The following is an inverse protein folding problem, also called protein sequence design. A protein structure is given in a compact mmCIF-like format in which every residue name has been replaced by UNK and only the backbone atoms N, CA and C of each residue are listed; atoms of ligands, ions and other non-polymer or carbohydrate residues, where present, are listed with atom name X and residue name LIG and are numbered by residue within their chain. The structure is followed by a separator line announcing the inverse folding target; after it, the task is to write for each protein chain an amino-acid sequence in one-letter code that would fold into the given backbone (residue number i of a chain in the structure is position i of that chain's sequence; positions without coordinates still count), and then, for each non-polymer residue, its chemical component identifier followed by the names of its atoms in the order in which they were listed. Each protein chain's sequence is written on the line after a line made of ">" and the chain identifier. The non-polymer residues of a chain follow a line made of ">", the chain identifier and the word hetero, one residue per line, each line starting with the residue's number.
data_IF_316774335246
#
_entry.id   IF_316774335246
#
_cell.length_a   1.000
_cell.length_b   1.000
_cell.length_c   1.000
_cell.angle_alpha   90.00
_cell.angle_beta   90.00
_cell.angle_gamma   90.00
#
_symmetry.space_group_name_H-M   'P 1'
#
loop_
_entity.id
_entity.type
_entity.pdbx_description
1 polymer ?
#
# COMPACT_ATOMS: atom_id res chain seq x y z
N UNK A 1 2.67 0.02 4.47
CA UNK A 1 1.81 -0.66 5.03
C UNK A 1 2.93 -1.26 7.19
N UNK A 2 2.35 -1.66 7.84
CA UNK A 2 2.64 -2.29 9.09
C UNK A 2 3.25 -3.80 9.14
N UNK A 3 4.34 -3.48 10.07
CA UNK A 3 5.20 -5.24 9.61
C UNK A 3 4.41 -6.62 9.45
N UNK A 4 2.78 -6.40 10.56
CA UNK A 4 2.75 -7.69 10.37
C UNK A 4 1.84 -7.86 8.90
N UNK A 5 1.03 -6.77 8.35
CA UNK A 5 0.53 -6.74 7.28
C UNK A 5 1.35 -6.91 6.39
N UNK A 6 2.62 -6.28 6.59
CA UNK A 6 3.20 -6.31 5.06
C UNK A 6 4.00 -8.14 5.33
N UNK A 7 4.37 -8.62 6.58
CA UNK A 7 4.37 -9.99 5.97
C UNK A 7 3.48 -10.84 5.68
N UNK A 8 1.86 -10.55 5.68
CA UNK A 8 1.10 -11.08 5.97
C UNK A 8 0.78 -11.40 4.34
N UNK A 9 1.08 -9.87 3.60
CA UNK A 9 0.90 -9.74 2.12
C UNK A 9 1.97 -10.63 1.22
N UNK A 10 3.26 -10.39 2.00
CA UNK A 10 4.48 -11.02 0.86
C UNK A 10 4.06 -13.03 1.12
N UNK A 11 4.01 -13.23 2.27
CA UNK A 11 3.30 -14.74 2.89
C UNK A 11 2.10 -15.32 1.39
N UNK A 12 1.26 -14.34 1.55
CA UNK A 12 0.10 -14.27 0.64
C UNK A 12 0.88 -14.75 -1.40
N UNK A 13 1.44 -13.30 -1.35
CA UNK A 13 2.06 -13.95 -2.40
C UNK A 13 2.79 -15.13 -2.73
N UNK A 14 4.16 -15.12 -1.76
CA UNK A 14 4.72 -16.44 -2.34
C UNK A 14 4.01 -18.00 -2.27
N UNK A 15 2.81 -17.75 -1.92
CA UNK A 15 2.12 -18.98 -1.81
C UNK A 15 1.14 -19.02 -3.18
N UNK A 16 1.87 -17.55 -4.14
CA UNK A 16 0.95 -18.21 -5.40
C UNK A 16 -0.80 -17.44 -5.04
N UNK A 17 -0.92 -16.51 -4.05
CA UNK A 17 -2.06 -15.70 -3.70
C UNK A 17 -2.21 -14.20 -5.19
N UNK A 18 -2.73 -13.98 -5.84
CA UNK A 18 -2.56 -12.48 -6.96
C UNK A 18 -3.05 -11.61 -5.87
N UNK A 19 -1.47 -11.01 -5.03
CA UNK A 19 -1.92 -10.02 -4.38
C UNK A 19 -1.53 -8.65 -5.33
N UNK A 20 -2.76 -7.45 -5.15
CA UNK A 20 -2.41 -6.10 -6.15
C UNK A 20 -2.47 -5.67 -4.83
N UNK A 21 -1.43 -3.96 -4.95
CA UNK A 21 -1.94 -2.85 -4.39
C UNK A 21 -1.45 -1.59 -5.23
N UNK A 22 -2.93 -0.78 -5.32
CA UNK A 22 -2.76 0.60 -5.93
C UNK A 22 -2.46 1.11 -4.83
N UNK A 23 -1.59 2.41 -4.80
CA UNK A 23 -1.11 3.58 -4.35
C UNK A 23 -1.18 4.94 -4.62
N UNK A 24 -1.40 5.78 -4.04
CA UNK A 24 -1.25 7.16 -4.60
C UNK A 24 0.33 7.50 -5.45
N UNK A 25 0.09 7.92 -6.72
CA UNK A 25 1.22 8.07 -7.11
C UNK A 25 1.85 9.38 -6.88
N UNK A 26 0.73 10.49 -6.03
CA UNK A 26 1.28 11.90 -6.03
C UNK A 26 0.57 11.86 -4.68
N UNK A 27 1.28 12.57 -3.38
CA UNK A 27 0.24 12.77 -2.14
C UNK A 27 0.50 13.99 -1.68
N UNK A 28 -0.37 14.94 -1.34
CA UNK A 28 0.13 16.10 -0.69
C UNK A 28 1.27 15.84 0.43
N UNK A 29 1.81 15.01 1.27
CA UNK A 29 2.62 15.22 1.85
C UNK A 29 3.70 13.85 1.66
N UNK A 30 4.50 14.46 0.47
CA UNK A 30 5.40 14.03 -0.54
C UNK A 30 6.28 12.91 0.80
N UNK A 31 6.54 13.45 2.10
CA UNK A 31 7.88 12.57 2.77
C UNK A 31 6.80 11.04 3.21
N UNK A 32 5.37 10.89 3.26
CA UNK A 32 4.89 9.91 3.46
C UNK A 32 5.13 9.14 2.30
N UNK A 33 4.73 9.50 1.18
CA UNK A 33 4.97 8.65 -0.23
C UNK A 33 6.02 8.13 -0.29
N UNK A 34 7.29 8.71 0.00
CA UNK A 34 8.78 8.54 -0.36
C UNK A 34 8.93 7.51 0.46
N UNK A 35 8.71 7.76 1.87
CA UNK A 35 8.62 6.30 2.76
C UNK A 35 7.89 5.16 2.57
N UNK A 36 6.54 5.28 1.78
CA UNK A 36 6.07 3.96 1.72
C UNK A 36 6.75 3.14 0.08
N UNK A 37 7.42 3.93 -0.52
CA UNK A 37 7.91 3.67 -1.90
C UNK A 37 9.08 3.00 -1.16
N UNK A 38 9.76 3.22 -0.08
CA UNK A 38 11.22 2.57 0.08
C UNK A 38 10.91 1.22 0.67
N UNK A 39 9.53 0.45 0.45
CA UNK A 39 9.05 -0.55 0.84
C UNK A 39 9.05 -2.02 -0.13
N UNK A 40 8.69 -0.77 -1.32
CA UNK A 40 7.85 -1.62 -3.02
C UNK A 40 8.98 -3.24 -3.09
N UNK A 41 10.50 -2.71 -2.67
CA UNK A 41 11.62 -3.76 -3.51
C UNK A 41 11.50 -4.84 -2.81
N UNK A 42 10.58 -5.20 -1.54
CA UNK A 42 10.53 -6.21 -0.67
C UNK A 42 9.47 -7.16 -0.72
N UNK A 43 8.26 -6.26 -1.36
CA UNK A 43 6.97 -6.82 -1.94
C UNK A 43 7.07 -7.33 -3.52
N UNK A 44 7.49 -6.24 -3.95
CA UNK A 44 7.70 -6.38 -5.42
C UNK A 44 8.44 -8.01 -5.51
N UNK A 45 9.33 -8.01 -4.83
CA UNK A 45 10.23 -9.43 -5.10
C UNK A 45 9.39 -10.53 -4.51
N UNK A 46 8.70 -10.23 -3.51
CA UNK A 46 7.65 -11.46 -3.13
C UNK A 46 6.39 -12.00 -4.21
N UNK A 47 6.80 -11.16 -5.35
CA UNK A 47 5.57 -11.13 -6.61
C UNK A 47 4.18 -10.39 -6.01
N UNK A 48 4.29 -9.13 -4.89
CA UNK A 48 2.92 -8.65 -4.95
C UNK A 48 3.07 -7.39 -6.45
N UNK A 49 2.23 -7.18 -6.64
CA UNK A 49 1.80 -6.33 -8.07
C UNK A 49 1.59 -4.88 -7.70
N UNK A 50 2.37 -4.09 -7.68
CA UNK A 50 2.13 -2.71 -6.97
C UNK A 50 1.62 -1.70 -8.29
N UNK A 51 0.57 -0.76 -8.32
CA UNK A 51 0.51 0.12 -9.10
C UNK A 51 0.17 1.50 -8.42
N UNK A 52 0.61 2.36 -8.70
CA UNK A 52 0.65 3.87 -8.90
C UNK A 52 -0.15 4.38 -9.83
N UNK A 53 -1.35 5.30 -8.99
CA UNK A 53 -2.58 5.90 -9.32
C UNK A 53 -2.17 7.47 -10.55
N UNK A 54 -2.68 7.40 -11.15
CA UNK A 54 -1.90 8.33 -12.07
C UNK A 54 -3.22 9.97 -12.04
N UNK A 55 -4.38 9.51 -11.47
CA UNK A 55 -5.33 10.59 -11.14
C UNK A 55 -4.64 11.63 -10.27
N UNK A 56 -6.08 12.54 -9.48
CA UNK A 56 -5.98 13.20 -8.62
C UNK A 56 -5.58 12.38 -7.56
N UNK A 57 -5.38 12.98 -6.37
CA UNK A 57 -5.07 12.35 -5.23
C UNK A 57 -6.01 11.32 -4.69
N UNK A 58 -5.49 9.92 -4.79
CA UNK A 58 -6.25 8.55 -4.38
C UNK A 58 -6.71 8.76 -2.82
N UNK A 59 -7.42 8.40 -2.23
CA UNK A 59 -7.69 9.10 -0.64
C UNK A 59 -9.06 7.52 -0.33
N UNK A 60 -8.65 6.46 -1.28
CA UNK A 60 -9.55 5.08 -0.86
C UNK A 60 -8.54 4.54 0.17
N UNK A 61 -9.74 3.91 0.95
CA UNK A 61 -8.92 2.97 1.81
C UNK A 61 -9.56 1.66 2.07
N UNK A 62 -9.55 0.41 0.72
CA UNK A 62 -10.42 0.20 0.41
C UNK A 62 -9.67 -1.33 0.72
N UNK A 63 -10.25 -2.74 1.07
CA UNK A 63 -9.65 -3.99 0.39
C UNK A 63 -10.88 -4.92 0.04
N UNK A 64 -10.39 -5.79 -0.71
CA UNK A 64 -11.13 -6.51 -1.63
C UNK A 64 -10.09 -7.97 -1.39
N UNK A 65 -11.17 -9.36 -1.08
CA UNK A 65 -10.37 -10.90 -1.21
C UNK A 65 -11.52 -11.59 -1.95
N UNK A 66 -11.53 -12.36 -3.18
CA UNK A 66 -11.79 -13.18 -3.57
C UNK A 66 -13.36 -13.17 -3.87
N UNK A 67 -13.37 -11.30 -4.21
CA UNK A 67 -14.95 -11.20 -4.48
C UNK A 67 -16.16 -11.16 -3.68
N UNK A 68 -15.42 -12.21 -2.51
CA UNK A 68 -16.37 -12.11 -1.20
C UNK A 68 -16.39 -11.55 -0.07
N UNK A 69 -15.27 -10.89 -0.08
CA UNK A 69 -15.16 -10.42 1.47
C UNK A 69 -14.50 -9.01 1.03
N UNK A 70 -15.08 -7.74 1.77
CA UNK A 70 -14.26 -6.37 1.42
C UNK A 70 -14.30 -5.82 3.03
N UNK A 71 -13.08 -4.77 3.24
CA UNK A 71 -13.12 -3.65 4.14
C UNK A 71 -12.88 -2.45 3.72
N UNK A 72 -13.82 -1.48 3.99
CA UNK A 72 -13.74 -0.38 3.59
C UNK A 72 -13.24 0.85 5.10
N UNK A 73 -12.77 1.46 5.01
CA UNK A 73 -12.29 2.48 6.31
C UNK A 73 -11.63 4.31 5.73
N UNK A 74 -11.43 4.65 7.08
CA UNK A 74 -10.62 5.49 7.26
C UNK A 74 -9.21 5.12 7.64
N UNK A 75 -8.73 3.88 8.02
CA UNK A 75 -7.01 3.79 8.00
C UNK A 75 -6.21 3.52 7.04
N UNK A 76 -5.31 4.28 6.53
CA UNK A 76 -4.35 4.21 6.35
C UNK A 76 -3.57 3.12 6.11
N UNK A 77 -2.75 2.44 5.41
CA UNK A 77 -1.39 1.66 5.51
C UNK A 77 -0.52 2.40 5.80
N UNK A 78 -0.78 2.98 6.95
CA UNK A 78 0.81 3.75 7.43
C UNK A 78 0.56 3.44 8.81
N UNK A 79 1.86 4.14 9.62
CA UNK A 79 2.11 3.80 11.02
C UNK A 79 1.44 4.65 11.56
N UNK A 80 0.98 5.69 11.54
CA UNK A 80 0.17 6.97 11.90
C UNK A 80 -1.40 6.87 11.99
N UNK A 81 -1.88 6.28 10.88
CA UNK A 81 -2.85 6.00 11.46
C UNK A 81 -3.41 4.55 12.44
N UNK A 82 -2.42 3.87 12.22
CA UNK A 82 -2.91 2.59 13.04
C UNK A 82 -2.43 3.06 14.49
N UNK A 83 -1.68 3.82 14.96
CA UNK A 83 -1.15 3.99 16.22
C UNK A 83 -1.29 5.36 16.75
N UNK A 84 -2.16 6.47 16.31
CA UNK A 84 -2.05 7.68 16.53
C UNK A 84 -3.63 8.55 15.91
N UNK A 85 -4.26 7.64 15.54
CA UNK A 85 -5.84 8.46 15.21
C UNK A 85 -6.92 7.27 15.27
N UNK A 86 -8.31 7.73 16.04
CA UNK A 86 -9.38 7.30 15.94
C UNK A 86 -9.57 6.78 14.42
N UNK A 87 -9.58 5.54 14.06
CA UNK A 87 -9.93 4.84 12.86
C UNK A 87 -11.18 4.42 13.11
N UNK A 88 -11.98 4.20 11.77
CA UNK A 88 -13.18 3.53 11.68
C UNK A 88 -13.06 2.43 10.45
N UNK A 89 -12.76 1.25 10.36
CA UNK A 89 -13.49 0.15 9.18
C UNK A 89 -14.27 -0.64 9.35
N UNK A 90 -14.79 -0.66 8.52
CA UNK A 90 -16.29 -1.68 8.31
C UNK A 90 -15.79 -2.95 7.21
N UNK A 91 -16.35 -4.33 8.07
CA UNK A 91 -15.79 -5.29 7.39
C UNK A 91 -17.02 -5.75 6.93
N UNK A 92 -17.13 -6.34 6.06
CA UNK A 92 -18.57 -6.24 4.57
C UNK A 92 -18.23 -8.32 4.35
N UNK A 93 -18.90 -9.20 4.67
CA UNK A 93 -18.90 -10.42 4.14
C UNK A 93 -20.25 -10.19 3.31
N UNK A 94 -20.36 -10.17 1.65
CA UNK A 94 -20.97 -9.85 1.41
C UNK A 94 -20.83 -10.06 -0.58
N UNK A 95 -20.54 -11.05 -1.06
CA UNK A 95 -20.22 -10.97 -2.59
C UNK A 95 -20.93 -10.44 -3.64
N UNK A 96 -21.56 -9.42 -3.49
CA UNK A 96 -22.63 -8.67 -4.22
C UNK A 96 -21.61 -7.41 -4.06
N UNK A 97 -21.46 -6.65 -2.97
CA UNK A 97 -20.98 -5.55 -2.09
C UNK A 97 -19.24 -5.71 -3.04
N UNK A 98 -18.46 -6.89 -2.58
CA UNK A 98 -17.41 -7.60 -2.51
C UNK A 98 -16.98 -7.65 -4.22
N UNK A 99 -17.47 -8.03 -4.51
CA UNK A 99 -17.42 -7.81 -6.63
C UNK A 99 -17.55 -6.50 -6.97
N UNK A 100 -18.37 -5.94 -6.47
CA UNK A 100 -18.23 -4.29 -6.69
C UNK A 100 -17.06 -3.61 -6.79
N UNK A 101 -16.90 -3.94 -5.58
CA UNK A 101 -15.69 -3.15 -5.00
C UNK A 101 -14.32 -3.62 -6.09
N UNK A 102 -13.92 -4.85 -6.35
CA UNK A 102 -13.14 -5.67 -7.18
C UNK A 102 -13.21 -4.95 -8.33
N UNK A 103 -14.37 -4.99 -9.24
CA UNK A 103 -14.59 -4.03 -10.02
C UNK A 103 -13.99 -2.84 -10.23
N UNK A 104 -14.40 -1.99 -9.30
CA UNK A 104 -14.12 -0.68 -8.94
C UNK A 104 -12.10 -0.33 -8.76
N UNK A 105 -11.78 -1.53 -8.41
CA UNK A 105 -10.60 -1.50 -8.36
C UNK A 105 -10.09 -1.72 -9.24
N UNK A 106 -10.47 -3.07 -10.24
CA UNK A 106 -9.65 -3.01 -11.81
C UNK A 106 -10.06 -2.14 -12.81
N UNK A 107 -10.97 -1.50 -12.51
CA UNK A 107 -11.47 0.06 -13.68
C UNK A 107 -9.83 1.03 -12.99
N UNK A 108 -9.90 1.23 -11.87
CA UNK A 108 -9.16 2.03 -11.07
C UNK A 108 -7.64 1.73 -12.00
N UNK A 109 -7.02 0.26 -11.60
CA UNK A 109 -6.05 -0.12 -12.48
C UNK A 109 -5.73 0.39 -14.05
N UNK A 110 -6.45 0.40 -14.67
CA UNK A 110 -6.36 0.99 -15.78
C UNK A 110 -5.94 2.42 -15.96
N UNK A 111 -5.89 3.60 -14.98
CA UNK A 111 -5.45 4.72 -14.88
C UNK A 111 -4.45 4.76 -13.99
N UNK A 112 -3.56 3.72 -13.70
CA UNK A 112 -2.68 3.27 -13.23
C UNK A 112 -1.55 2.76 -13.55
N UNK A 113 0.03 3.05 -13.26
CA UNK A 113 0.95 2.57 -14.11
C UNK A 113 1.66 1.66 -12.62
N UNK A 114 1.57 0.43 -13.57
CA UNK A 114 2.05 -1.03 -12.38
C UNK A 114 3.94 -0.56 -12.60
N UNK A 115 4.28 -0.72 -11.07
CA UNK A 115 5.57 -0.89 -10.67
C UNK A 115 6.28 -2.41 -10.85
N UNK A 116 7.38 -2.21 -11.97
CA UNK A 116 7.72 -3.62 -11.88
C UNK A 116 9.08 -3.61 -11.51
N UNK A 117 9.44 -4.75 -10.82
CA UNK A 117 10.61 -4.93 -9.85
C UNK A 117 11.86 -4.51 -10.74
N UNK A 118 12.05 -4.53 -12.08
CA UNK A 118 13.27 -4.35 -13.22
C UNK A 118 13.10 -2.53 -13.49
N UNK A 119 12.11 -1.64 -13.71
CA UNK A 119 11.78 -0.57 -13.18
C UNK A 119 12.39 0.13 -12.10
N UNK A 120 11.99 -0.67 -11.11
CA UNK A 120 12.17 -0.10 -9.63
C UNK A 120 13.33 -0.14 -9.43
N UNK A 121 14.52 -1.45 -10.10
CA UNK A 121 15.78 -1.37 -9.63
C UNK A 121 16.89 -0.32 -10.72
N UNK A 122 16.43 -0.35 -11.32
CA UNK A 122 16.71 0.73 -12.75
C UNK A 122 16.72 2.44 -12.39
N UNK A 123 15.91 2.35 -11.17
CA UNK A 123 15.20 4.15 -10.65
C UNK A 123 16.34 4.75 -10.54
N UNK A 124 16.70 6.18 -10.30
CA UNK A 124 18.03 6.93 -9.90
C UNK A 124 18.38 6.62 -8.67
N UNK A 125 19.75 6.60 -8.42
CA UNK A 125 20.29 6.72 -7.27
C UNK A 125 19.68 7.54 -5.69
N UNK A 126 19.68 8.76 -6.48
CA UNK A 126 19.06 9.94 -5.60
C UNK A 126 17.67 9.77 -5.34
N UNK A 127 16.44 9.58 -6.15
CA UNK A 127 15.59 8.80 -5.78
C UNK A 127 15.22 8.08 -4.27
N UNK A 128 16.29 6.89 -4.36
CA UNK A 128 16.73 5.71 -3.75
C UNK A 128 16.92 6.40 -2.62
N UNK A 129 18.13 7.47 -2.54
CA UNK A 129 18.56 7.84 -1.35
C UNK A 129 17.41 8.81 -1.01
N UNK A 130 16.91 9.47 -0.58
CA UNK A 130 15.68 9.93 -0.41
C UNK A 130 14.45 9.12 0.06
N UNK A 131 14.23 8.32 -0.57
CA UNK A 131 13.18 7.19 0.21
C UNK A 131 13.27 6.10 1.08
N UNK A 132 14.77 6.48 1.27
CA UNK A 132 15.56 5.67 2.59
C UNK A 132 14.97 6.95 3.34
N UNK A 133 16.19 8.04 3.03
CA UNK A 133 15.87 9.34 4.15
C UNK A 133 14.59 9.58 4.99
N UNK A 134 13.29 9.48 3.76
CA UNK A 134 12.04 9.84 4.34
C UNK A 134 11.37 8.52 5.11
N UNK A 135 11.72 7.44 4.87
CA UNK A 135 11.67 6.12 5.62
C UNK A 135 12.27 6.36 6.82
N UNK A 136 13.44 6.57 7.20
CA UNK A 136 14.03 6.89 8.02
C UNK A 136 13.58 8.06 9.06
N UNK A 137 13.44 9.07 9.04
CA UNK A 137 12.82 9.99 9.36
C UNK A 137 11.26 9.87 9.95
N UNK A 138 10.31 9.05 9.77
CA UNK A 138 9.17 8.82 9.92
C UNK A 138 9.40 7.46 10.64
N UNK A 139 9.92 7.12 10.54
CA UNK A 139 10.73 5.26 11.77
C UNK A 139 11.33 5.80 13.13
N UNK A 140 12.07 6.80 13.04
CA UNK A 140 12.66 7.49 14.15
C UNK A 140 12.60 7.37 15.35
N UNK A 141 10.98 8.01 15.63
CA UNK A 141 10.28 8.69 16.60
C UNK A 141 9.77 7.27 17.29
N UNK A 142 9.19 5.95 16.35
CA UNK A 142 8.80 4.81 17.00
C UNK A 142 9.53 3.92 18.20
N UNK A 143 10.74 4.43 17.58
CA UNK A 143 11.73 3.28 18.96
C UNK A 143 11.74 3.97 20.01
N UNK A 144 11.34 5.30 20.43
CA UNK A 144 11.34 5.90 21.56
C UNK A 144 10.36 5.66 22.92
N UNK A 145 9.05 5.43 21.86
CA UNK A 145 7.69 4.86 22.59
C UNK A 145 7.30 3.28 22.96
N UNK A 146 8.54 2.45 22.16
CA UNK A 146 8.51 1.13 22.85
C UNK A 146 8.82 0.83 23.95
N UNK A 147 9.45 1.10 24.93
CA UNK A 147 10.27 1.16 26.08
C UNK A 147 9.15 0.99 27.43
#
# INVERSE_FOLDING_TARGET
>A
APAPLRRALVSAARAGVDVRLLAPGRSDIPIINQAARARYAALLRAGVRIYEWNGPMLHAKTVVADGTWALIGSSNLNPFSLFGSHELDVEIQDPGIARQLERQFLADLENATEITLDAWRRRPRAQRIREHIAAALLWFPHRLYSG
#
